data_IF_843775210400
#
_entry.id   IF_843775210400
#
_cell.length_a   1.000
_cell.length_b   1.000
_cell.length_c   1.000
_cell.angle_alpha   90.00
_cell.angle_beta   90.00
_cell.angle_gamma   90.00
#
_symmetry.space_group_name_H-M   'P 1'
#
loop_
_entity.id
_entity.type
_entity.pdbx_description
1 polymer ?
#
# COMPACT_ATOMS: atom_id res chain seq x y z
N UNK A 1 43.89 12.02 33.46
CA UNK A 1 42.81 13.03 33.37
C UNK A 1 42.96 14.18 32.08
N UNK A 2 42.53 13.00 31.04
CA UNK A 2 42.71 13.69 29.64
C UNK A 2 42.04 12.16 28.53
N UNK A 3 40.67 12.27 29.07
CA UNK A 3 39.87 11.54 28.16
C UNK A 3 38.18 12.38 27.62
N UNK A 4 37.76 13.29 27.10
CA UNK A 4 36.97 14.11 27.05
C UNK A 4 37.20 14.55 25.96
N UNK A 5 37.52 14.98 24.95
CA UNK A 5 37.70 15.98 23.68
C UNK A 5 37.72 15.34 22.62
N UNK A 6 37.54 13.74 22.05
CA UNK A 6 37.47 12.89 21.16
C UNK A 6 36.17 12.83 20.74
N UNK A 7 35.18 12.88 21.66
CA UNK A 7 33.62 12.08 20.94
C UNK A 7 33.03 13.60 20.81
N UNK A 8 33.11 14.73 21.27
CA UNK A 8 32.47 16.00 20.99
C UNK A 8 32.49 16.16 19.50
N UNK A 9 34.07 15.84 18.78
CA UNK A 9 34.96 16.28 17.64
C UNK A 9 33.83 15.41 16.43
N UNK A 10 33.56 14.24 16.95
CA UNK A 10 32.65 13.39 15.76
C UNK A 10 31.21 13.57 15.92
N UNK A 11 30.69 13.88 16.67
CA UNK A 11 29.20 14.29 16.90
C UNK A 11 29.02 15.42 16.18
N UNK A 12 29.98 16.77 16.19
CA UNK A 12 29.69 17.93 15.40
C UNK A 12 29.80 17.28 13.72
N UNK A 13 30.86 16.79 13.80
CA UNK A 13 30.84 16.43 12.22
C UNK A 13 30.16 15.26 11.25
N UNK A 14 29.68 14.62 12.22
CA UNK A 14 28.20 14.18 11.88
C UNK A 14 26.88 14.73 11.39
N UNK A 15 26.82 15.72 12.33
CA UNK A 15 25.88 16.23 12.12
C UNK A 15 26.04 17.59 11.22
N UNK A 16 26.50 18.40 10.75
CA UNK A 16 27.11 18.66 9.77
C UNK A 16 27.51 18.12 8.12
N UNK A 17 27.81 16.77 8.67
CA UNK A 17 27.90 16.00 7.32
C UNK A 17 26.09 15.67 6.79
N UNK A 18 25.80 15.41 7.79
CA UNK A 18 24.09 15.08 8.04
C UNK A 18 23.53 16.35 7.21
N UNK A 19 23.72 17.62 7.90
CA UNK A 19 23.05 19.16 7.87
C UNK A 19 23.52 18.98 6.24
N UNK A 20 24.69 19.24 5.85
CA UNK A 20 25.18 19.61 4.52
C UNK A 20 24.28 18.21 3.32
N UNK A 21 24.65 17.00 3.50
CA UNK A 21 23.71 16.40 2.47
C UNK A 21 22.38 16.51 2.51
N UNK A 22 21.41 17.12 3.75
CA UNK A 22 19.88 17.76 3.83
C UNK A 22 19.82 18.96 3.21
N UNK A 23 20.79 20.44 3.31
CA UNK A 23 20.50 21.58 2.47
C UNK A 23 21.16 20.91 1.27
N UNK A 24 22.51 20.32 0.61
CA UNK A 24 22.63 19.94 -0.80
C UNK A 24 21.18 20.01 -0.97
N UNK A 25 20.41 18.95 -0.84
CA UNK A 25 19.05 18.79 -1.77
C UNK A 25 18.09 19.45 -1.82
N UNK A 26 18.12 20.51 -1.09
CA UNK A 26 16.90 21.53 -0.37
C UNK A 26 17.34 22.52 -1.85
N UNK A 27 18.40 22.65 -2.16
CA UNK A 27 19.18 23.80 -2.94
C UNK A 27 19.50 23.11 -4.07
N UNK A 28 19.34 21.99 -4.49
CA UNK A 28 19.19 21.48 -5.66
C UNK A 28 17.95 21.69 -6.46
N UNK A 29 17.32 21.22 -5.12
CA UNK A 29 15.57 20.87 -6.05
C UNK A 29 15.56 22.36 -6.22
N UNK A 30 15.69 23.13 -5.57
CA UNK A 30 14.87 24.70 -5.10
C UNK A 30 15.71 25.56 -6.88
N UNK A 31 16.64 24.93 -7.07
CA UNK A 31 17.34 25.18 -8.19
C UNK A 31 16.86 24.44 -9.77
N UNK A 32 16.21 23.47 -9.61
CA UNK A 32 15.54 22.71 -10.45
C UNK A 32 14.46 22.72 -10.73
N UNK A 33 13.52 23.23 -10.39
CA UNK A 33 12.48 23.61 -9.92
C UNK A 33 12.21 24.93 -10.76
N UNK A 34 12.90 25.98 -10.82
CA UNK A 34 12.62 27.23 -11.43
C UNK A 34 13.27 27.06 -12.53
N UNK A 35 14.17 26.08 -13.02
CA UNK A 35 14.42 25.81 -14.34
C UNK A 35 13.18 25.55 -15.48
N UNK A 36 12.19 24.45 -14.64
CA UNK A 36 11.19 23.75 -15.38
C UNK A 36 10.24 24.31 -15.72
N UNK A 37 9.54 25.16 -15.00
CA UNK A 37 8.68 25.91 -15.58
C UNK A 37 8.46 26.17 -17.04
N UNK A 38 7.59 25.12 -17.70
CA UNK A 38 6.86 25.06 -19.37
C UNK A 38 6.78 26.53 -19.74
N UNK A 39 7.22 27.15 -20.74
CA UNK A 39 6.63 28.36 -21.13
C UNK A 39 5.28 27.59 -21.93
N UNK A 40 4.37 28.54 -21.37
CA UNK A 40 3.15 28.17 -22.73
C UNK A 40 3.10 28.30 -23.60
N UNK A 41 2.64 27.73 -24.87
CA UNK A 41 2.18 27.81 -26.18
C UNK A 41 1.46 26.86 -26.43
N UNK A 42 0.26 28.17 -27.15
CA UNK A 42 -0.92 27.78 -27.40
C UNK A 42 -1.10 27.00 -28.40
N UNK A 43 -1.57 26.09 -28.47
CA UNK A 43 -1.94 25.14 -30.33
C UNK A 43 -3.05 24.35 -30.13
N UNK A 44 -4.25 24.95 -31.19
CA UNK A 44 -5.80 24.87 -31.20
C UNK A 44 -5.70 23.51 -32.51
N UNK A 45 -6.20 22.44 -32.25
CA UNK A 45 -6.57 21.38 -32.90
C UNK A 45 -7.82 20.17 -32.97
N UNK A 46 -8.93 20.40 -33.14
CA UNK A 46 -10.28 19.74 -33.58
C UNK A 46 -9.72 18.05 -34.29
N UNK A 47 -10.23 17.39 -33.77
CA UNK A 47 -10.47 15.74 -34.34
C UNK A 47 -11.38 14.61 -33.84
N UNK A 48 -12.41 14.84 -34.03
CA UNK A 48 -13.58 13.86 -33.57
C UNK A 48 -12.87 12.03 -34.33
N UNK A 49 -13.69 11.24 -33.67
CA UNK A 49 -13.68 10.10 -34.08
C UNK A 49 -14.60 9.41 -33.28
N UNK A 50 -15.83 8.50 -33.34
CA UNK A 50 -16.92 7.70 -33.47
C UNK A 50 -16.43 6.35 -33.15
N UNK A 51 -16.68 6.02 -32.33
CA UNK A 51 -16.60 4.08 -32.26
C UNK A 51 -17.81 3.74 -31.76
N UNK A 52 -18.13 2.41 -32.40
CA UNK A 52 -18.35 1.59 -33.16
C UNK A 52 -18.38 0.42 -31.88
N UNK A 53 -20.16 -0.23 -31.09
CA UNK A 53 -20.31 -1.04 -30.40
C UNK A 53 -20.71 -2.50 -31.00
N UNK A 54 -19.56 -2.93 -30.78
CA UNK A 54 -19.52 -4.49 -31.25
C UNK A 54 -20.56 -5.46 -30.18
N UNK A 55 -21.72 -5.84 -30.53
CA UNK A 55 -22.20 -6.93 -29.66
C UNK A 55 -21.95 -8.39 -30.21
N UNK A 56 -21.05 -9.22 -29.22
CA UNK A 56 -21.67 -10.47 -29.24
C UNK A 56 -22.74 -11.33 -29.21
N UNK A 57 -23.51 -11.57 -29.72
CA UNK A 57 -24.29 -12.65 -29.04
C UNK A 57 -24.19 -13.81 -29.52
N UNK A 58 -24.14 -14.65 -28.69
CA UNK A 58 -24.32 -16.14 -28.78
C UNK A 58 -25.76 -16.86 -28.00
N UNK A 59 -26.30 -17.54 -29.19
CA UNK A 59 -27.17 -18.29 -29.23
C UNK A 59 -26.98 -19.80 -28.95
N UNK A 60 -27.22 -20.03 -27.89
CA UNK A 60 -26.86 -21.33 -27.54
C UNK A 60 -28.59 -22.62 -27.71
N UNK A 61 -28.80 -22.93 -29.38
CA UNK A 61 -29.40 -23.74 -29.04
C UNK A 61 -29.74 -25.26 -28.19
N UNK A 62 -30.93 -25.02 -27.19
CA UNK A 62 -31.19 -26.38 -26.49
C UNK A 62 -31.65 -27.42 -27.10
N UNK A 63 -31.06 -28.55 -27.40
CA UNK A 63 -31.37 -29.98 -27.46
C UNK A 63 -32.05 -30.65 -26.27
N UNK A 64 -33.54 -30.89 -26.43
CA UNK A 64 -33.98 -31.51 -25.88
C UNK A 64 -33.48 -33.01 -25.79
N UNK A 65 -32.94 -33.62 -24.48
CA UNK A 65 -32.95 -34.50 -24.05
C UNK A 65 -33.63 -34.86 -22.71
N UNK A 66 -34.12 -36.02 -22.12
CA UNK A 66 -34.91 -36.43 -21.05
C UNK A 66 -34.05 -36.67 -20.24
N UNK A 67 -34.04 -36.10 -18.91
CA UNK A 67 -33.19 -36.10 -17.84
C UNK A 67 -33.50 -38.26 -17.45
N UNK A 68 -32.99 -38.50 -17.22
CA UNK A 68 -32.55 -39.78 -16.66
C UNK A 68 -31.75 -39.29 -15.08
N UNK A 69 -32.68 -39.73 -13.98
CA UNK A 69 -32.45 -39.28 -12.93
C UNK A 69 -31.60 -40.46 -12.26
N UNK A 70 -30.32 -39.58 -12.57
CA UNK A 70 -29.42 -40.06 -11.47
C UNK A 70 -29.75 -39.85 -10.08
N UNK A 71 -30.11 -40.79 -9.21
CA UNK A 71 -30.39 -39.89 -7.80
C UNK A 71 -28.55 -40.14 -7.63
N UNK A 72 -28.52 -38.98 -7.62
CA UNK A 72 -27.08 -38.60 -6.76
C UNK A 72 -27.14 -39.02 -5.16
N UNK A 73 -26.72 -39.76 -4.55
CA UNK A 73 -26.47 -39.97 -2.93
C UNK A 73 -25.72 -38.80 -2.94
N UNK A 74 -26.41 -37.81 -2.14
CA UNK A 74 -25.51 -36.82 -1.49
C UNK A 74 -25.16 -37.28 -0.15
N UNK A 75 -24.11 -38.03 -0.40
CA UNK A 75 -23.32 -37.72 0.83
C UNK A 75 -22.90 -37.06 1.75
N UNK A 76 -23.31 -36.45 2.68
CA UNK A 76 -23.08 -34.92 3.19
C UNK A 76 -21.84 -35.73 3.58
N UNK A 77 -20.69 -34.03 2.92
CA UNK A 77 -19.45 -34.65 3.41
C UNK A 77 -19.26 -34.36 4.79
N UNK A 78 -17.93 -34.92 5.37
CA UNK A 78 -17.42 -35.09 6.40
C UNK A 78 -17.47 -33.29 7.66
N UNK A 79 -17.61 -32.48 6.61
CA UNK A 79 -16.96 -31.08 7.14
C UNK A 79 -18.83 -30.30 7.33
N UNK A 80 -19.62 -31.40 6.59
CA UNK A 80 -21.10 -30.68 6.49
C UNK A 80 -22.02 -30.94 7.81
N UNK A 81 -21.50 -32.24 8.74
CA UNK A 81 -21.63 -32.62 9.32
C UNK A 81 -20.60 -32.07 11.01
N UNK A 82 -20.27 -31.00 10.71
CA UNK A 82 -19.61 -30.77 12.18
C UNK A 82 -20.21 -29.49 12.57
N UNK A 83 -20.27 -29.27 13.80
CA UNK A 83 -20.87 -27.84 14.49
C UNK A 83 -20.09 -26.65 13.86
N UNK A 84 -21.16 -26.09 13.67
CA UNK A 84 -20.48 -24.58 12.73
C UNK A 84 -19.40 -23.90 13.77
N UNK A 85 -19.24 -24.13 15.51
CA UNK A 85 -17.91 -23.39 15.97
C UNK A 85 -16.94 -24.41 15.17
N UNK A 86 -17.37 -25.40 15.32
CA UNK A 86 -15.90 -26.38 14.90
C UNK A 86 -15.20 -26.41 13.48
N UNK A 87 -16.08 -26.22 12.70
CA UNK A 87 -15.96 -25.90 11.46
C UNK A 87 -15.60 -24.24 11.11
N UNK A 88 -15.78 -23.30 11.81
CA UNK A 88 -15.25 -22.24 11.77
C UNK A 88 -13.24 -21.95 12.06
N UNK A 89 -13.47 -22.93 13.38
CA UNK A 89 -12.16 -23.16 14.20
C UNK A 89 -11.21 -23.66 13.07
N UNK A 90 -11.83 -25.28 12.18
CA UNK A 90 -10.94 -25.85 11.44
C UNK A 90 -10.65 -24.76 9.86
N UNK A 91 -11.57 -23.88 9.59
CA UNK A 91 -11.53 -23.09 8.60
C UNK A 91 -10.16 -21.91 9.07
N UNK A 92 -9.95 -21.54 10.18
CA UNK A 92 -9.09 -20.60 10.91
C UNK A 92 -7.92 -20.58 10.76
N UNK A 93 -7.40 -22.08 9.91
CA UNK A 93 -5.99 -22.67 10.01
C UNK A 93 -5.93 -22.37 8.71
N UNK A 94 -6.48 -22.16 7.34
CA UNK A 94 -6.14 -21.86 6.44
C UNK A 94 -6.17 -20.66 5.71
N UNK A 95 -5.27 -20.33 4.96
CA UNK A 95 -4.66 -18.79 4.04
C UNK A 95 -6.17 -18.55 3.55
N UNK A 96 -5.87 -17.38 2.88
CA UNK A 96 -6.98 -16.95 2.62
C UNK A 96 -7.18 -17.28 0.98
N UNK A 97 -6.19 -17.69 0.07
CA UNK A 97 -6.17 -18.39 -1.25
C UNK A 97 -7.01 -19.87 -0.84
N UNK A 98 -6.77 -20.64 0.24
CA UNK A 98 -7.11 -21.69 0.60
C UNK A 98 -8.78 -21.59 0.53
N UNK A 99 -9.13 -20.53 1.94
CA UNK A 99 -10.53 -20.21 2.07
C UNK A 99 -11.28 -19.56 0.60
N UNK A 100 -10.73 -18.59 0.00
CA UNK A 100 -11.36 -18.37 -1.59
C UNK A 100 -11.65 -19.66 -2.59
N UNK A 101 -10.53 -20.61 -1.92
CA UNK A 101 -10.68 -22.02 -3.12
C UNK A 101 -11.68 -22.92 -2.59
N UNK A 102 -11.45 -23.24 -1.62
CA UNK A 102 -12.47 -23.66 -0.72
C UNK A 102 -13.77 -23.08 -1.43
N UNK A 103 -14.85 -21.83 -1.12
CA UNK A 103 -15.69 -21.10 -1.55
C UNK A 103 -16.30 -21.58 -2.84
N UNK A 104 -15.43 -22.24 -3.23
CA UNK A 104 -15.90 -22.33 -4.73
C UNK A 104 -16.20 -24.26 -5.30
N UNK A 105 -15.97 -24.76 -4.24
CA UNK A 105 -16.28 -26.24 -3.86
C UNK A 105 -17.47 -26.57 -4.25
N UNK A 106 -18.41 -26.16 -3.27
CA UNK A 106 -19.67 -26.33 -3.26
C UNK A 106 -20.60 -25.27 -2.55
N UNK A 107 -21.94 -25.24 -2.67
CA UNK A 107 -22.74 -24.27 -1.57
C UNK A 107 -22.47 -24.03 -0.30
N UNK A 108 -22.65 -25.44 0.32
CA UNK A 108 -22.04 -25.56 1.83
C UNK A 108 -20.67 -24.89 2.35
N UNK A 109 -19.82 -25.16 1.43
CA UNK A 109 -17.94 -24.37 1.36
C UNK A 109 -18.52 -23.29 1.10
N UNK A 110 -18.71 -23.32 0.74
CA UNK A 110 -19.20 -21.55 0.03
C UNK A 110 -19.53 -20.42 1.42
N UNK A 111 -20.69 -20.79 1.90
CA UNK A 111 -21.04 -20.63 3.32
C UNK A 111 -20.67 -20.75 4.44
N UNK A 112 -19.64 -21.71 4.49
CA UNK A 112 -18.96 -22.18 5.37
C UNK A 112 -17.57 -20.58 5.33
N UNK A 113 -16.85 -20.53 3.86
CA UNK A 113 -15.73 -19.76 3.28
C UNK A 113 -16.27 -18.33 3.59
N UNK A 114 -17.59 -17.97 3.60
CA UNK A 114 -17.32 -16.65 3.58
C UNK A 114 -18.11 -16.29 5.02
N UNK A 115 -18.05 -17.30 5.96
CA UNK A 115 -18.41 -17.00 7.65
C UNK A 115 -17.63 -15.75 8.35
N UNK A 116 -17.90 -14.45 8.16
CA UNK A 116 -17.28 -14.02 8.82
C UNK A 116 -16.86 -13.46 10.10
N UNK A 117 -16.74 -14.44 10.97
CA UNK A 117 -15.92 -14.97 11.59
C UNK A 117 -14.47 -15.95 11.39
N UNK A 118 -14.82 -16.13 10.32
CA UNK A 118 -13.29 -17.26 9.52
C UNK A 118 -12.26 -15.78 9.01
N UNK A 119 -13.29 -15.11 8.09
CA UNK A 119 -12.16 -13.80 7.64
C UNK A 119 -11.76 -13.23 9.33
N UNK A 120 -13.03 -12.75 9.97
CA UNK A 120 -11.89 -12.03 11.14
C UNK A 120 -10.61 -12.91 12.27
N UNK A 121 -10.76 -13.70 12.28
CA UNK A 121 -9.55 -15.05 12.67
C UNK A 121 -8.25 -14.48 11.68
N UNK A 122 -8.83 -14.80 10.61
CA UNK A 122 -7.73 -14.62 9.33
C UNK A 122 -7.19 -13.22 9.25
N UNK A 123 -7.89 -12.23 8.97
CA UNK A 123 -7.67 -11.05 9.82
C UNK A 123 -6.24 -10.97 10.79
N UNK A 124 -6.49 -11.44 11.94
CA UNK A 124 -5.94 -11.15 13.17
C UNK A 124 -4.92 -11.95 13.32
N UNK A 125 -4.69 -13.01 12.68
CA UNK A 125 -3.61 -13.95 12.13
C UNK A 125 -3.01 -12.85 11.45
N UNK A 126 -3.02 -12.45 10.20
CA UNK A 126 -2.27 -12.00 9.18
C UNK A 126 -1.75 -10.33 9.51
N UNK A 127 -2.78 -9.89 10.02
CA UNK A 127 -2.57 -8.10 10.44
C UNK A 127 -2.12 -7.88 12.29
N UNK A 128 -1.35 -8.46 12.29
CA UNK A 128 -1.40 -8.97 14.15
C UNK A 128 -1.02 -7.74 14.80
N UNK A 129 -1.58 -6.54 14.51
CA UNK A 129 -1.33 -5.44 15.25
C UNK A 129 -2.48 -4.50 15.78
N UNK A 130 -3.21 -4.64 17.21
CA UNK A 130 -3.91 -3.64 18.04
C UNK A 130 -5.23 -2.92 17.79
N UNK A 131 -6.14 -3.95 16.71
CA UNK A 131 -7.29 -3.31 16.29
C UNK A 131 -8.37 -3.86 17.05
N UNK A 132 -8.45 -3.54 18.36
CA UNK A 132 -9.51 -4.67 18.64
C UNK A 132 -10.63 -3.94 18.70
N UNK A 133 -10.96 -2.56 18.34
CA UNK A 133 -12.18 -1.50 17.65
C UNK A 133 -12.35 -1.41 16.08
N UNK A 134 -11.95 -2.52 15.60
CA UNK A 134 -12.24 -2.82 14.32
C UNK A 134 -14.24 -3.42 14.03
N UNK A 135 -14.96 -2.00 13.74
CA UNK A 135 -16.17 -2.82 13.02
C UNK A 135 -16.03 -2.66 11.57
N UNK A 136 -15.75 -3.35 10.59
CA UNK A 136 -16.22 -3.69 9.20
C UNK A 136 -17.77 -2.90 8.74
N UNK A 137 -17.85 -2.23 7.88
CA UNK A 137 -19.13 -2.04 7.58
C UNK A 137 -19.70 -2.91 6.19
N UNK A 138 -18.69 -3.55 5.95
CA UNK A 138 -19.36 -4.82 4.58
C UNK A 138 -18.67 -5.78 4.93
N UNK A 139 -18.72 -6.51 6.49
CA UNK A 139 -17.62 -7.52 6.66
C UNK A 139 -16.49 -7.76 6.60
N UNK A 140 -15.77 -8.87 7.39
CA UNK A 140 -14.68 -8.95 7.61
C UNK A 140 -13.77 -9.21 6.23
N UNK A 141 -14.65 -9.92 5.41
CA UNK A 141 -13.94 -10.40 3.98
C UNK A 141 -13.72 -9.53 3.24
N UNK A 142 -14.53 -8.35 2.84
CA UNK A 142 -14.35 -7.15 2.53
C UNK A 142 -13.08 -6.10 2.98
N UNK A 143 -13.16 -6.10 4.42
CA UNK A 143 -12.19 -5.53 4.89
C UNK A 143 -10.75 -6.13 5.04
N UNK A 144 -10.48 -7.53 5.02
CA UNK A 144 -9.45 -7.96 5.01
C UNK A 144 -9.04 -8.21 3.74
N UNK A 145 -9.84 -7.82 2.74
CA UNK A 145 -9.43 -7.88 0.77
C UNK A 145 -8.73 -6.67 1.07
N UNK A 146 -9.39 -5.84 1.36
CA UNK A 146 -8.99 -3.88 1.69
C UNK A 146 -7.95 -3.78 2.03
N UNK A 147 -7.88 -4.10 3.36
CA UNK A 147 -6.85 -3.84 4.56
C UNK A 147 -5.33 -4.89 3.49
N UNK A 148 -5.18 -5.92 2.96
CA UNK A 148 -4.03 -6.42 2.06
C UNK A 148 -3.95 -5.79 0.98
N UNK A 149 -4.83 -5.57 0.11
CA UNK A 149 -4.75 -4.35 -1.12
C UNK A 149 -3.58 -3.43 -0.68
N UNK A 150 -4.19 -2.57 0.28
CA UNK A 150 -3.48 -1.38 1.12
C UNK A 150 -1.81 -1.25 1.06
N UNK A 151 -1.84 -2.46 2.02
CA UNK A 151 -0.28 -3.35 2.42
C UNK A 151 0.12 -3.58 1.48
N UNK A 152 -0.24 -4.21 0.05
CA UNK A 152 0.50 -4.49 -0.96
C UNK A 152 0.70 -3.46 -1.77
N UNK A 153 0.14 -2.60 -1.94
CA UNK A 153 0.61 -0.86 -2.49
C UNK A 153 1.86 -0.75 -2.07
N UNK A 154 1.22 -0.89 -0.53
CA UNK A 154 2.47 -0.02 0.33
C UNK A 154 3.98 -0.58 -0.06
N UNK A 155 3.88 -2.17 0.08
CA UNK A 155 4.77 -2.59 -0.24
C UNK A 155 5.46 -2.94 -1.70
N UNK A 156 4.75 -2.79 -2.91
CA UNK A 156 4.97 -1.97 -4.01
C UNK A 156 5.65 -0.21 -3.88
N UNK A 157 5.36 0.12 -3.01
CA UNK A 157 5.93 1.18 -2.98
C UNK A 157 7.30 1.23 -3.13
N UNK A 158 7.99 0.40 -1.90
CA UNK A 158 9.15 0.81 -1.57
C UNK A 158 9.84 -0.10 -2.35
N UNK A 159 9.60 -1.01 -2.70
CA UNK A 159 9.71 -1.80 -4.09
C UNK A 159 10.63 -0.71 -5.33
N UNK A 160 9.33 0.00 -5.75
CA UNK A 160 9.84 0.94 -6.74
C UNK A 160 10.75 2.12 -6.28
N UNK A 161 11.10 2.46 -5.36
CA UNK A 161 11.71 3.36 -4.77
C UNK A 161 13.50 2.31 -5.05
N UNK A 162 13.50 1.31 -4.37
CA UNK A 162 14.78 0.52 -4.33
C UNK A 162 15.05 0.66 -5.86
N UNK A 163 13.92 -0.06 -6.90
CA UNK A 163 14.13 0.11 -8.48
C UNK A 163 14.31 1.42 -9.13
N UNK A 164 14.43 2.61 -8.30
CA UNK A 164 14.37 3.60 -9.02
C UNK A 164 13.69 3.81 -10.23
N UNK A 165 12.32 3.37 -10.17
CA UNK A 165 11.36 3.37 -11.08
C UNK A 165 10.64 4.60 -10.89
N UNK A 166 10.67 5.83 -12.17
CA UNK A 166 9.54 7.08 -12.26
C UNK A 166 8.24 6.68 -12.82
N UNK A 167 8.34 5.85 -13.55
CA UNK A 167 7.14 5.50 -14.48
C UNK A 167 6.29 3.85 -13.77
N UNK A 168 7.01 3.39 -12.44
CA UNK A 168 5.89 2.54 -11.72
C UNK A 168 5.71 3.44 -10.43
N UNK A 169 6.28 4.68 -10.20
CA UNK A 169 6.19 5.69 -8.92
C UNK A 169 4.78 6.27 -9.49
N UNK A 170 4.91 6.87 -11.03
CA UNK A 170 3.61 8.01 -11.35
C UNK A 170 2.73 7.26 -11.26
N UNK A 171 2.30 5.46 -11.32
CA UNK A 171 1.16 5.06 -11.40
C UNK A 171 0.58 4.09 -9.67
N UNK A 172 1.62 4.76 -9.13
CA UNK A 172 1.21 4.41 -7.41
C UNK A 172 0.19 5.58 -6.83
N UNK A 173 1.27 6.78 -7.52
CA UNK A 173 0.17 7.81 -6.66
C UNK A 173 -1.10 8.23 -8.01
N UNK A 174 -2.23 8.86 -7.34
CA UNK A 174 -3.22 9.67 -7.50
C UNK A 174 -3.12 10.78 -8.59
N UNK A 175 -3.39 10.91 -10.06
CA UNK A 175 -3.14 11.97 -10.81
C UNK A 175 -4.24 13.29 -10.15
N UNK A 176 -3.43 13.84 -8.80
CA UNK A 176 -4.70 15.12 -8.47
C UNK A 176 -3.83 16.15 -8.03
N UNK A 177 -4.40 17.18 -8.07
CA UNK A 177 -3.26 18.70 -7.61
C UNK A 177 -3.22 18.65 -5.77
N UNK A 178 -4.12 18.16 -5.01
CA UNK A 178 -4.17 17.74 -3.86
C UNK A 178 -2.73 16.53 -3.02
N UNK A 179 -1.99 16.22 -3.92
CA UNK A 179 -1.58 15.13 -3.19
C UNK A 179 -0.47 15.44 -2.87
N UNK A 180 -0.07 15.08 -2.02
CA UNK A 180 1.61 15.49 -1.01
C UNK A 180 2.56 14.68 -0.72
N UNK A 181 3.69 14.83 -0.95
CA UNK A 181 4.94 14.28 -0.07
C UNK A 181 6.01 15.44 0.37
N UNK A 182 6.31 14.60 1.73
CA UNK A 182 6.99 15.25 2.80
C UNK A 182 8.11 13.86 2.55
N UNK A 183 9.36 14.43 2.19
CA UNK A 183 10.59 13.41 2.25
C UNK A 183 10.78 13.79 3.91
N UNK A 184 12.00 13.37 4.35
CA UNK A 184 12.89 13.22 5.11
C UNK A 184 13.81 14.11 5.53
N UNK A 185 13.82 14.83 4.52
CA UNK A 185 14.25 16.84 4.60
C UNK A 185 13.67 17.65 5.53
N UNK A 186 11.87 17.26 5.34
CA UNK A 186 11.11 18.25 6.11
C UNK A 186 10.75 18.77 4.67
N UNK A 187 10.95 18.68 3.40
CA UNK A 187 10.39 19.40 2.33
C UNK A 187 8.97 18.71 1.44
N UNK A 188 8.04 19.56 1.41
CA UNK A 188 6.92 19.10 1.08
C UNK A 188 6.97 19.82 -0.79
N UNK A 189 6.42 18.90 -0.69
CA UNK A 189 5.66 18.60 -2.62
C UNK A 189 4.10 18.73 -2.47
N UNK A 190 3.09 19.63 -3.15
CA UNK A 190 2.05 19.01 -3.68
C UNK A 190 1.33 19.06 -5.02
N UNK A 191 0.70 18.58 -4.91
CA UNK A 191 0.49 18.18 -6.29
C UNK A 191 0.92 17.19 -7.15
N UNK A 192 0.38 16.30 -8.19
CA UNK A 192 1.21 15.15 -8.92
C UNK A 192 2.25 15.22 -9.50
N UNK A 193 2.91 16.62 -10.17
CA UNK A 193 3.72 17.06 -11.07
C UNK A 193 4.82 17.02 -10.05
N UNK A 194 4.55 18.03 -8.75
CA UNK A 194 5.64 18.45 -8.31
C UNK A 194 6.26 17.06 -7.67
N UNK A 195 5.39 16.83 -7.22
CA UNK A 195 5.42 15.01 -6.24
C UNK A 195 6.20 14.05 -7.12
N UNK A 196 6.28 13.77 -8.55
CA UNK A 196 6.89 13.35 -9.38
C UNK A 196 7.59 13.62 -9.88
N UNK A 197 8.23 15.26 -9.81
CA UNK A 197 9.50 15.97 -9.96
C UNK A 197 10.54 15.28 -8.85
N UNK A 198 10.01 15.57 -7.75
CA UNK A 198 10.64 14.91 -6.65
C UNK A 198 10.95 13.85 -6.47
N UNK A 199 10.34 12.86 -6.40
CA UNK A 199 10.88 11.62 -7.00
C UNK A 199 12.24 11.38 -8.21
N UNK A 200 12.07 11.85 -8.95
CA UNK A 200 13.01 11.95 -10.46
C UNK A 200 14.35 12.14 -9.96
N UNK A 201 14.52 13.77 -9.09
CA UNK A 201 15.54 14.53 -8.13
C UNK A 201 16.04 13.05 -7.51
N UNK A 202 15.19 12.67 -6.32
CA UNK A 202 15.37 11.18 -5.12
C UNK A 202 15.85 10.06 -6.14
N UNK A 203 15.69 9.98 -7.63
CA UNK A 203 16.44 8.73 -8.17
C UNK A 203 17.05 8.62 -9.12
N UNK A 204 17.74 10.52 -9.12
CA UNK A 204 18.51 10.27 -9.73
C UNK A 204 20.42 10.69 -8.72
N UNK A 205 19.91 10.39 -7.62
CA UNK A 205 21.66 10.24 -6.57
C UNK A 205 21.93 8.80 -7.17
N UNK A 206 22.98 8.67 -6.72
CA UNK A 206 24.05 7.36 -7.02
C UNK A 206 23.76 6.52 -5.80
N UNK A 207 23.09 6.88 -4.74
CA UNK A 207 23.05 5.87 -3.62
C UNK A 207 21.54 5.44 -3.69
N UNK A 208 21.43 4.37 -4.10
CA UNK A 208 20.45 3.34 -3.60
C UNK A 208 19.39 3.42 -2.63
N UNK A 209 18.42 4.04 -2.61
CA UNK A 209 17.08 4.17 -1.15
C UNK A 209 16.91 2.85 -0.89
N UNK A 210 17.45 2.02 0.25
CA UNK A 210 17.01 0.51 0.50
C UNK A 210 16.70 0.72 1.54
N UNK A 211 15.29 0.73 2.06
CA UNK A 211 14.68 0.66 3.12
C UNK A 211 14.42 -0.90 3.66
N UNK A 212 14.71 -0.91 4.99
CA UNK A 212 14.08 -2.00 5.72
C UNK A 212 12.79 -1.64 6.70
N UNK A 213 11.35 -2.03 6.10
CA UNK A 213 10.64 -1.51 6.63
C UNK A 213 9.55 -2.48 7.55
N UNK A 214 9.53 -1.96 9.08
CA UNK A 214 9.33 -2.96 9.96
C UNK A 214 7.64 -1.94 10.56
N UNK A 215 7.14 -3.26 11.41
CA UNK A 215 5.88 -2.69 12.34
C UNK A 215 4.96 -1.98 11.42
N UNK A 216 4.77 -2.33 10.23
CA UNK A 216 3.38 -1.81 9.36
C UNK A 216 2.53 -1.99 10.18
N UNK A 217 1.52 -0.78 10.00
CA UNK A 217 0.14 -0.80 10.47
C UNK A 217 -0.65 -0.04 9.87
N UNK A 218 -1.57 -1.00 9.29
CA UNK A 218 -2.85 -0.53 8.02
C UNK A 218 -4.02 -0.07 8.89
N UNK A 219 -4.36 0.59 8.37
CA UNK A 219 -5.81 1.20 9.03
C UNK A 219 -7.02 1.85 7.43
N UNK A 220 -8.30 0.70 7.19
CA UNK A 220 -8.90 0.75 5.99
C UNK A 220 -9.95 1.11 6.23
N UNK A 221 -10.73 2.83 6.12
CA UNK A 221 -12.14 3.23 6.07
C UNK A 221 -12.61 2.78 4.68
N UNK A 222 -13.74 3.22 4.44
CA UNK A 222 -14.77 2.86 3.50
C UNK A 222 -14.07 3.13 1.84
N UNK A 223 -13.66 4.30 1.88
CA UNK A 223 -12.59 4.69 0.47
C UNK A 223 -11.08 5.25 1.15
N UNK A 224 -10.64 5.24 2.02
CA UNK A 224 -9.52 6.21 2.64
C UNK A 224 -8.76 5.14 3.46
N UNK A 225 -7.39 4.57 3.06
CA UNK A 225 -6.56 4.04 4.07
C UNK A 225 -5.57 4.79 4.54
N UNK A 226 -4.90 4.43 5.32
CA UNK A 226 -3.31 5.20 6.20
C UNK A 226 -2.62 3.64 6.28
N UNK A 227 -0.98 4.02 6.34
CA UNK A 227 -0.37 2.88 6.84
C UNK A 227 0.91 3.60 7.53
N UNK A 228 1.12 2.95 8.71
CA UNK A 228 2.68 3.32 9.48
C UNK A 228 3.04 3.38 9.32
N UNK A 229 4.42 2.87 9.93
CA UNK A 229 5.72 2.11 10.16
C UNK A 229 6.82 2.62 10.19
N UNK A 230 7.94 2.13 10.29
CA UNK A 230 9.26 2.26 10.81
C UNK A 230 9.95 1.63 9.74
N UNK A 231 10.78 2.74 9.05
CA UNK A 231 12.12 2.79 7.78
C UNK A 231 13.47 2.73 8.44
N UNK A 232 14.05 1.55 8.06
CA UNK A 232 15.41 2.23 8.47
C UNK A 232 16.57 1.78 7.32
N UNK A 233 17.33 3.09 6.88
CA UNK A 233 18.34 2.82 5.63
C UNK A 233 19.09 1.40 5.80
N UNK A 234 19.30 0.68 4.83
CA UNK A 234 20.58 -0.30 4.71
C UNK A 234 21.91 0.13 4.47
N UNK A 235 23.01 0.10 5.70
CA UNK A 235 24.50 0.56 5.37
C UNK A 235 24.55 1.79 5.74
N UNK A 236 22.99 2.79 6.23
CA UNK A 236 23.65 3.68 7.34
C UNK A 236 23.00 3.50 8.39
N UNK A 237 23.93 4.69 9.47
CA UNK A 237 23.49 4.49 11.08
C UNK A 237 22.21 5.62 10.86
N UNK A 238 21.25 6.35 9.62
CA UNK A 238 20.70 7.20 9.87
C UNK A 238 18.59 6.28 10.12
N UNK A 239 18.74 6.19 11.14
CA UNK A 239 17.29 5.78 11.59
C UNK A 239 17.01 5.72 12.98
N UNK A 240 15.49 5.21 12.72
CA UNK A 240 14.93 4.45 12.52
C UNK A 240 13.98 6.15 11.40
N UNK A 241 13.01 5.58 10.75
CA UNK A 241 12.46 7.01 10.19
C UNK A 241 10.43 6.43 10.19
N UNK A 242 10.05 7.55 10.67
CA UNK A 242 8.35 7.36 10.95
C UNK A 242 7.79 7.44 9.36
N UNK A 243 7.26 6.91 8.94
CA UNK A 243 6.60 6.82 7.66
C UNK A 243 5.07 6.40 7.92
N UNK A 244 4.54 7.68 7.16
CA UNK A 244 3.06 7.57 7.09
C UNK A 244 2.81 8.06 5.19
N UNK A 245 1.83 6.60 5.28
CA UNK A 245 1.07 6.54 3.78
C UNK A 245 -0.04 6.84 3.96
N UNK A 246 -0.65 7.74 2.86
CA UNK A 246 -2.20 7.30 2.68
C UNK A 246 -2.70 7.64 1.53
N UNK A 247 -3.57 6.13 1.41
CA UNK A 247 -3.82 6.36 -0.30
C UNK A 247 -5.76 5.87 -0.20
N UNK A 248 -6.21 6.96 -1.06
CA UNK A 248 -7.76 7.02 -1.75
C UNK A 248 -8.08 5.82 -2.44
N UNK A 249 -9.36 5.14 -2.26
CA UNK A 249 -10.13 4.41 -3.36
C UNK A 249 -10.64 5.18 -4.34
N UNK A 250 -10.24 4.82 -5.72
CA UNK A 250 -10.68 5.19 -6.74
C UNK A 250 -11.19 4.53 -8.30
N UNK A 251 -12.41 4.38 -8.66
CA UNK A 251 -12.18 3.31 -9.59
C UNK A 251 -11.73 1.79 -9.46
N UNK A 252 -12.04 1.16 -8.79
CA UNK A 252 -11.57 -0.26 -8.48
C UNK A 252 -10.36 -0.50 -7.96
N UNK A 253 -9.55 1.07 -7.59
CA UNK A 253 -8.18 0.74 -7.21
C UNK A 253 -7.56 1.56 -6.14
N UNK A 254 -6.65 1.11 -5.32
CA UNK A 254 -5.89 2.36 -4.39
C UNK A 254 -4.98 2.89 -5.07
N UNK A 255 -4.97 4.36 -4.58
CA UNK A 255 -3.65 5.43 -5.31
C UNK A 255 -3.46 6.29 -3.99
N UNK A 256 -1.84 6.37 -3.85
CA UNK A 256 -1.09 7.24 -2.85
C UNK A 256 -1.54 8.77 -2.90
N UNK A 257 -2.28 9.08 -1.91
CA UNK A 257 -2.67 10.32 -1.71
C UNK A 257 -1.42 11.26 -0.51
N UNK A 258 -0.79 10.69 -0.34
CA UNK A 258 0.17 11.57 1.04
C UNK A 258 0.98 10.42 1.46
N UNK A 259 2.02 10.60 1.21
CA UNK A 259 3.44 10.07 2.01
C UNK A 259 4.33 11.19 2.97
N UNK A 260 4.38 11.23 4.26
CA UNK A 260 5.72 11.10 4.60
C UNK A 260 6.50 10.54 5.72
N UNK A 261 7.81 11.22 5.48
CA UNK A 261 9.33 10.62 5.94
C UNK A 261 9.57 11.43 7.30
N UNK A 262 9.86 11.00 8.08
CA UNK A 262 10.65 11.95 9.22
C UNK A 262 11.23 11.05 10.06
N UNK A 263 13.10 11.63 10.16
CA UNK A 263 13.45 11.12 11.30
C UNK A 263 13.07 10.94 12.25
N UNK A 264 13.71 9.66 13.30
CA UNK A 264 13.07 9.83 14.56
C UNK A 264 14.04 10.16 15.58
N UNK A 265 14.12 11.14 16.49
CA UNK A 265 14.99 11.11 17.15
C UNK A 265 15.52 9.59 18.23
N UNK A 266 16.58 9.59 18.84
CA UNK A 266 17.37 8.06 19.43
C UNK A 266 16.78 7.98 20.65
N UNK A 267 16.11 9.06 21.08
CA UNK A 267 15.75 9.95 22.87
C UNK A 267 14.33 9.11 22.96
N UNK A 268 13.64 9.07 21.72
CA UNK A 268 11.95 8.83 22.28
C UNK A 268 11.24 10.12 22.20
N UNK A 269 11.73 10.84 23.04
CA UNK A 269 11.02 12.16 23.30
C UNK A 269 10.38 13.40 21.60
N UNK A 270 8.89 13.09 21.67
CA UNK A 270 8.84 14.22 21.09
C UNK A 270 8.81 15.39 21.80
N UNK A 271 9.38 16.05 21.01
CA UNK A 271 9.69 18.03 21.72
C UNK A 271 8.14 18.23 21.49
N UNK A 272 7.69 18.77 22.49
CA UNK A 272 6.16 19.63 22.48
C UNK A 272 7.02 21.05 21.92
N UNK A 273 6.13 21.10 20.56
CA UNK A 273 6.88 23.18 20.71
C UNK A 273 5.29 23.80 20.64
#
# INVERSE_FOLDING_TARGET
MEISSSFAGDFLCRSILVTAVITGFCSLCAVLAVRLLPRKSSGVGAGGGALSKKSCGCSCSCSDRAPVVAERQSGASMMEQLVPEIRTHALSYLDYRSLCRLSMTNSSMRKAANDDNAWKFLYRKDFTLEQDNVRPVNGWKAYYASTRAVVNINAEFFSVIRDNSISAMSRLWLSADYVKCIHASGELFTGFTAVMQSWQVAFAWDQALNFQIREVRARVATDMAWVTMQGFMVNEDNGPFNITNVFEFHGGRWYMVHHHCSLMDENGDMMEQ
#
